data_IF_285049288654
#
_entry.id   IF_285049288654
#
_cell.length_a   1.000
_cell.length_b   1.000
_cell.length_c   1.000
_cell.angle_alpha   90.00
_cell.angle_beta   90.00
_cell.angle_gamma   90.00
#
_symmetry.space_group_name_H-M   'P 1'
#
loop_
_entity.id
_entity.type
_entity.pdbx_description
1 polymer ?
#
# COMPACT_ATOMS: atom_id res chain seq x y z
N UNK A 1 -9.19 -4.71 16.80
CA UNK A 1 -7.60 -4.87 15.64
C UNK A 1 -8.34 -4.74 14.43
N UNK A 2 -7.65 -3.55 13.85
CA UNK A 2 -7.91 -3.09 12.19
C UNK A 2 -7.09 -4.19 11.52
N UNK A 3 -7.76 -4.98 10.15
CA UNK A 3 -7.13 -5.73 9.39
C UNK A 3 -7.10 -5.37 7.94
N UNK A 4 -6.46 -5.29 6.69
CA UNK A 4 -6.25 -4.84 5.50
C UNK A 4 -5.83 -5.96 5.02
N UNK A 5 -7.14 -7.18 5.22
CA UNK A 5 -7.35 -8.68 4.39
C UNK A 5 -7.96 -8.71 2.93
N UNK A 6 -8.44 -7.52 2.09
CA UNK A 6 -9.05 -8.14 0.66
C UNK A 6 -7.55 -7.52 -0.45
N UNK A 7 -6.37 -7.39 -0.13
CA UNK A 7 -5.93 -7.23 -1.10
C UNK A 7 -5.84 -8.62 -1.75
N UNK A 8 -5.76 -8.37 -3.03
CA UNK A 8 -5.67 -8.78 -4.33
C UNK A 8 -3.98 -9.57 -4.70
N UNK A 9 -3.28 -7.85 -5.09
CA UNK A 9 -2.41 -7.95 -5.44
C UNK A 9 -1.32 -7.29 -4.56
N UNK A 10 -1.47 -7.55 -3.21
CA UNK A 10 -0.50 -7.14 -2.15
C UNK A 10 -0.21 -8.34 -0.85
N UNK A 11 0.50 -9.10 -0.47
CA UNK A 11 1.09 -9.32 0.38
C UNK A 11 2.38 -9.25 1.55
N UNK A 12 2.26 -9.14 2.30
CA UNK A 12 3.77 -9.27 3.49
C UNK A 12 3.66 -10.70 3.76
N UNK A 13 4.81 -11.41 3.10
CA UNK A 13 5.20 -12.92 2.54
C UNK A 13 6.12 -13.08 4.09
N UNK A 14 7.55 -12.27 4.27
CA UNK A 14 7.46 -12.44 5.66
C UNK A 14 8.50 -11.36 6.25
N UNK A 15 8.83 -11.47 7.19
CA UNK A 15 9.66 -10.43 7.55
C UNK A 15 10.67 -11.54 9.00
N UNK A 16 11.62 -10.35 9.10
CA UNK A 16 13.00 -10.82 10.30
C UNK A 16 13.93 -9.87 9.69
N UNK A 17 14.95 -10.20 10.56
CA UNK A 17 16.45 -9.73 10.61
C UNK A 17 16.23 -8.33 10.67
N UNK A 18 15.44 -6.96 10.53
CA UNK A 18 15.37 -5.98 10.17
C UNK A 18 14.62 -5.24 9.17
N UNK A 19 14.51 -6.64 8.51
CA UNK A 19 13.61 -6.46 6.74
C UNK A 19 12.50 -7.09 6.70
N UNK A 20 11.61 -6.73 5.11
CA UNK A 20 10.57 -7.39 5.01
C UNK A 20 10.77 -7.87 3.74
N UNK A 21 9.67 -9.10 3.77
CA UNK A 21 9.49 -9.26 2.14
C UNK A 21 8.02 -9.07 1.46
N UNK A 22 7.94 -8.68 0.61
CA UNK A 22 6.10 -8.36 0.49
C UNK A 22 6.18 -8.33 -1.31
N UNK A 23 4.92 -9.22 -1.77
CA UNK A 23 4.57 -8.71 -3.29
C UNK A 23 3.36 -7.70 -3.70
N UNK A 24 3.90 -7.49 -4.83
CA UNK A 24 3.22 -6.53 -4.99
C UNK A 24 2.89 -6.88 -6.51
N UNK A 25 1.57 -7.82 -6.97
CA UNK A 25 1.00 -8.15 -8.54
C UNK A 25 1.86 -9.24 -8.27
N UNK A 26 2.46 -9.45 -9.36
CA UNK A 26 3.91 -10.70 -9.55
C UNK A 26 5.32 -9.94 -9.30
N UNK A 27 5.40 -8.93 -8.65
CA UNK A 27 6.69 -8.18 -8.00
C UNK A 27 7.12 -8.48 -6.75
N UNK A 28 7.97 -8.84 -6.56
CA UNK A 28 8.42 -8.81 -5.28
C UNK A 28 9.68 -7.86 -4.69
N UNK A 29 9.22 -6.90 -3.92
CA UNK A 29 10.41 -6.15 -3.28
C UNK A 29 10.78 -6.86 -2.15
N UNK A 30 11.97 -6.39 -1.29
CA UNK A 30 12.53 -6.54 -0.22
C UNK A 30 12.86 -5.28 0.24
N UNK A 31 12.24 -5.00 1.59
CA UNK A 31 13.28 -3.39 2.39
C UNK A 31 13.05 -3.35 3.75
N UNK A 32 13.62 -2.94 3.99
CA UNK A 32 13.98 -2.54 5.60
C UNK A 32 12.42 -2.22 6.66
N UNK A 33 12.50 -3.11 7.42
CA UNK A 33 11.63 -2.72 8.49
C UNK A 33 12.43 -3.25 9.70
N UNK A 34 12.70 -2.04 10.27
CA UNK A 34 13.55 -2.05 11.98
C UNK A 34 12.96 -2.55 12.63
N UNK A 35 11.46 -2.91 12.71
CA UNK A 35 10.78 -3.38 13.61
C UNK A 35 10.70 -4.97 13.43
N UNK A 36 10.90 -5.48 12.39
CA UNK A 36 11.66 -6.73 12.46
C UNK A 36 12.07 -7.96 12.77
N UNK A 37 12.67 -7.48 13.94
CA UNK A 37 13.49 -8.20 15.17
C UNK A 37 13.87 -9.54 15.38
N UNK A 38 12.85 -10.45 14.71
CA UNK A 38 13.06 -11.29 15.24
C UNK A 38 13.67 -12.50 13.65
N UNK A 39 14.46 -13.65 13.91
CA UNK A 39 14.64 -14.21 12.60
C UNK A 39 13.87 -14.34 11.20
N UNK A 40 14.29 -13.91 10.64
CA UNK A 40 13.27 -14.26 9.33
C UNK A 40 13.88 -15.86 8.51
N UNK A 41 12.53 -15.93 7.68
CA UNK A 41 12.57 -17.52 7.08
C UNK A 41 13.86 -17.30 6.09
N UNK A 42 13.97 -18.81 5.01
CA UNK A 42 14.53 -18.47 3.66
C UNK A 42 14.02 -18.08 2.69
N UNK A 43 14.46 -16.90 2.36
CA UNK A 43 13.67 -16.06 1.06
C UNK A 43 14.04 -16.66 -0.30
N UNK A 44 13.37 -16.52 -1.16
CA UNK A 44 13.97 -16.45 -2.44
C UNK A 44 13.68 -15.36 -3.41
N UNK A 45 14.86 -15.44 -4.16
CA UNK A 45 15.21 -14.33 -4.40
C UNK A 45 14.16 -13.37 -5.05
N UNK A 46 13.96 -12.08 -4.27
CA UNK A 46 13.62 -10.66 -4.69
C UNK A 46 13.62 -10.30 -6.26
N UNK A 47 12.64 -9.37 -6.44
CA UNK A 47 13.13 -8.76 -7.73
C UNK A 47 13.79 -7.50 -7.68
N UNK A 48 13.74 -6.94 -6.23
CA UNK A 48 14.64 -5.78 -6.01
C UNK A 48 14.55 -5.60 -4.67
N UNK A 49 15.72 -5.22 -4.30
CA UNK A 49 16.16 -4.88 -2.56
C UNK A 49 16.13 -3.17 -3.01
N UNK A 50 15.40 -2.48 -1.52
CA UNK A 50 16.19 -1.57 -1.41
C UNK A 50 17.15 -1.38 -0.48
N UNK A 51 18.41 -0.61 -0.53
CA UNK A 51 19.18 -0.26 0.15
C UNK A 51 19.42 0.85 0.84
N UNK A 52 19.44 1.16 2.09
CA UNK A 52 19.22 2.11 2.94
C UNK A 52 20.85 3.00 3.14
N UNK A 53 20.84 4.30 2.71
CA UNK A 53 22.32 4.55 3.13
C UNK A 53 22.43 5.41 4.41
N UNK A 54 23.52 5.03 4.90
CA UNK A 54 24.21 5.56 6.34
C UNK A 54 23.77 7.55 6.02
N UNK A 55 23.97 8.12 5.06
CA UNK A 55 23.45 9.16 4.73
C UNK A 55 22.60 10.04 4.54
N UNK A 56 21.06 9.16 4.60
CA UNK A 56 19.88 9.05 4.31
C UNK A 56 19.48 8.85 2.79
N UNK A 57 18.15 8.67 2.67
CA UNK A 57 17.83 8.35 1.34
C UNK A 57 18.35 6.60 1.44
N UNK A 58 19.02 6.11 -0.24
CA UNK A 58 19.20 4.83 -0.26
C UNK A 58 18.70 4.67 -1.57
N UNK A 59 18.81 3.00 -2.54
CA UNK A 59 18.55 2.74 -3.69
C UNK A 59 18.20 1.69 -3.78
N UNK A 60 17.23 1.72 -4.98
CA UNK A 60 16.67 -0.16 -5.35
C UNK A 60 18.05 -0.63 -6.18
N UNK A 61 18.59 -1.45 -5.70
CA UNK A 61 19.25 -2.72 -6.90
C UNK A 61 17.86 -3.69 -7.19
N UNK A 62 17.94 -3.59 -8.50
CA UNK A 62 17.29 -4.28 -9.30
C UNK A 62 18.09 -5.77 -9.47
N UNK A 63 17.69 -7.09 -9.25
CA UNK A 63 18.08 -8.19 -9.37
C UNK A 63 17.13 -8.69 -10.22
N UNK A 64 15.71 -8.80 -10.78
CA UNK A 64 15.29 -9.02 -12.24
C UNK A 64 14.79 -8.16 -12.65
N UNK A 65 14.06 -8.42 -14.35
CA UNK A 65 14.05 -7.28 -14.82
C UNK A 65 12.24 -7.21 -14.15
N UNK A 66 11.83 -6.04 -14.30
CA UNK A 66 10.19 -5.39 -13.92
C UNK A 66 9.94 -4.10 -14.48
N UNK A 67 8.56 -3.86 -14.77
CA UNK A 67 8.18 -2.88 -15.39
C UNK A 67 8.46 -1.66 -14.52
N UNK A 68 8.42 -0.37 -15.01
CA UNK A 68 8.83 0.96 -14.34
C UNK A 68 7.74 1.01 -12.89
N UNK A 69 6.44 0.89 -13.47
CA UNK A 69 5.42 1.23 -12.48
C UNK A 69 4.06 -0.15 -13.06
N UNK A 70 3.65 -1.03 -12.12
CA UNK A 70 2.29 -1.44 -12.33
C UNK A 70 0.99 -1.27 -11.78
N UNK A 71 0.33 -1.88 -11.79
CA UNK A 71 -1.22 -1.99 -11.44
C UNK A 71 -1.04 -2.77 -10.36
N UNK A 72 -1.85 -2.74 -9.07
CA UNK A 72 -2.44 -3.33 -7.99
C UNK A 72 -3.67 -3.10 -7.71
N UNK A 73 -4.20 -4.16 -7.19
CA UNK A 73 -5.92 -4.12 -7.02
C UNK A 73 -6.35 -4.49 -5.46
N UNK A 74 -7.24 -3.62 -4.70
CA UNK A 74 -8.07 -3.79 -3.46
C UNK A 74 -9.31 -3.95 -3.77
N UNK A 75 -10.22 -4.93 -3.11
CA UNK A 75 -11.31 -4.86 -2.74
C UNK A 75 -11.72 -4.02 -1.77
N UNK A 76 -12.61 -2.98 -1.82
CA UNK A 76 -12.80 -2.55 -0.88
C UNK A 76 -14.57 -2.57 -0.68
N UNK A 77 -14.91 -2.15 0.75
CA UNK A 77 -16.53 -1.82 0.89
C UNK A 77 -17.03 -1.18 -0.23
N UNK A 78 -16.07 -0.34 -0.78
CA UNK A 78 -16.98 0.54 -1.89
C UNK A 78 -16.83 0.03 -3.29
N UNK A 79 -16.06 -0.86 -3.74
CA UNK A 79 -15.62 -1.45 -4.65
C UNK A 79 -14.26 -1.56 -5.12
N UNK A 80 -13.96 -1.59 -6.38
CA UNK A 80 -12.75 -2.48 -6.46
C UNK A 80 -12.09 -1.01 -6.46
N UNK A 81 -10.65 -0.88 -6.02
CA UNK A 81 -9.68 0.46 -5.91
C UNK A 81 -8.36 -0.44 -6.97
N UNK A 82 -7.68 0.29 -7.51
CA UNK A 82 -7.11 0.58 -8.32
C UNK A 82 -6.20 1.30 -8.47
N UNK A 83 -4.42 0.93 -8.02
CA UNK A 83 -3.64 1.99 -7.78
C UNK A 83 -2.22 1.57 -8.17
N UNK A 84 -1.34 2.61 -8.61
CA UNK A 84 -0.25 2.88 -9.56
C UNK A 84 1.12 2.21 -8.38
N UNK A 85 1.94 1.36 -8.21
CA UNK A 85 2.90 0.96 -7.74
C UNK A 85 4.28 1.11 -8.40
N UNK A 86 5.51 1.90 -7.52
CA UNK A 86 6.54 2.08 -8.50
C UNK A 86 7.49 1.68 -7.42
N UNK A 87 9.15 1.55 -7.82
CA UNK A 87 10.30 1.40 -6.46
C UNK A 87 10.66 3.15 -6.83
N UNK A 88 10.22 4.06 -5.86
CA UNK A 88 11.01 5.45 -5.68
C UNK A 88 12.05 5.55 -5.42
N UNK A 89 12.45 7.03 -4.84
CA UNK A 89 13.98 7.55 -5.22
C UNK A 89 14.16 7.15 -3.63
N UNK A 90 12.97 6.39 -2.41
CA UNK A 90 13.47 6.24 -1.09
C UNK A 90 12.53 4.72 -1.19
N UNK A 91 12.66 4.36 0.35
CA UNK A 91 11.82 2.91 0.07
C UNK A 91 10.55 2.63 0.12
N UNK A 92 9.77 3.39 -0.22
CA UNK A 92 7.88 3.81 -0.35
C UNK A 92 8.00 3.19 -2.17
N UNK A 93 6.69 2.93 -2.12
CA UNK A 93 6.49 1.62 -3.21
C UNK A 93 5.31 3.02 -3.71
N UNK A 94 4.56 4.29 -3.49
CA UNK A 94 3.93 4.47 -3.64
C UNK A 94 2.31 4.87 -2.93
N UNK A 95 2.49 3.45 -1.99
CA UNK A 95 1.25 2.98 -1.52
C UNK A 95 1.46 2.33 -0.12
N UNK A 96 0.87 2.63 1.43
CA UNK A 96 0.29 2.30 2.37
C UNK A 96 -0.35 0.91 2.18
N UNK A 97 -0.10 -0.02 1.89
CA UNK A 97 -1.29 -0.96 2.04
C UNK A 97 -2.07 -1.35 3.39
N UNK A 98 -1.52 -1.17 4.78
CA UNK A 98 -2.14 -1.19 5.93
C UNK A 98 -3.13 -0.39 5.98
N UNK A 99 -3.30 0.83 5.25
CA UNK A 99 -4.25 1.84 5.32
C UNK A 99 -5.73 1.22 4.91
N UNK A 100 -5.37 0.13 4.08
CA UNK A 100 -6.81 -0.32 3.41
C UNK A 100 -7.80 -0.25 4.57
N UNK A 101 -7.49 -0.35 5.56
CA UNK A 101 -8.51 -1.38 6.87
C UNK A 101 -9.05 0.24 6.74
N UNK A 102 -8.46 1.15 6.97
CA UNK A 102 -8.95 2.91 7.64
C UNK A 102 -9.92 3.18 6.04
N UNK A 103 -9.70 3.21 4.79
CA UNK A 103 -10.05 3.68 3.71
C UNK A 103 -11.41 2.65 3.76
N UNK A 104 -11.39 1.30 3.98
CA UNK A 104 -13.09 0.76 4.25
C UNK A 104 -13.94 1.33 5.28
N UNK A 105 -13.18 1.51 6.34
CA UNK A 105 -14.20 2.42 7.65
C UNK A 105 -14.51 3.40 7.25
N UNK A 106 -13.76 4.58 6.37
CA UNK A 106 -13.97 5.75 5.83
C UNK A 106 -15.61 5.66 4.76
N UNK A 107 -14.73 4.53 4.23
CA UNK A 107 -15.71 4.15 2.97
C UNK A 107 -17.34 3.88 3.47
N UNK A 108 -17.26 2.92 4.60
CA UNK A 108 -18.71 2.67 4.78
C UNK A 108 -19.11 3.64 5.44
N UNK A 109 -18.80 4.60 6.22
CA UNK A 109 -19.59 6.18 6.74
C UNK A 109 -19.87 6.81 5.97
N UNK A 110 -18.98 6.82 5.12
CA UNK A 110 -19.69 7.61 3.53
C UNK A 110 -20.66 6.90 2.95
N UNK A 111 -21.06 5.75 2.59
CA UNK A 111 -21.60 4.82 2.12
C UNK A 111 -23.33 4.83 2.92
N UNK A 112 -23.03 4.85 4.41
CA UNK A 112 -24.03 5.18 5.50
C UNK A 112 -24.55 6.75 5.05
N UNK A 113 -23.94 7.81 5.11
CA UNK A 113 -24.30 9.00 4.73
C UNK A 113 -25.43 9.18 3.89
N UNK A 114 -24.66 8.91 2.20
CA UNK A 114 -25.37 8.64 1.08
C UNK A 114 -26.30 8.07 0.96
N UNK A 115 -26.31 7.01 1.42
CA UNK A 115 -28.28 5.92 1.46
C UNK A 115 -29.01 6.78 2.13
N UNK A 116 -28.18 7.99 3.86
CA UNK A 116 -29.33 8.69 3.84
C UNK A 116 -29.67 10.02 3.55
N UNK A 117 -29.12 9.92 2.64
CA UNK A 117 -29.21 11.23 1.15
C UNK A 117 -28.43 12.40 1.61
N UNK A 118 -27.39 12.55 2.13
CA UNK A 118 -26.56 13.10 2.99
C UNK A 118 -25.24 13.45 1.74
N UNK A 119 -24.78 14.35 1.78
CA UNK A 119 -23.45 14.80 0.40
C UNK A 119 -21.82 15.04 0.97
N UNK A 120 -21.48 13.76 1.55
CA UNK A 120 -20.29 13.86 2.45
C UNK A 120 -19.12 14.41 1.74
N UNK A 121 -18.34 15.73 1.86
CA UNK A 121 -17.42 16.48 1.61
C UNK A 121 -16.09 15.89 2.56
N UNK A 122 -15.36 15.76 1.91
CA UNK A 122 -13.56 15.49 2.42
C UNK A 122 -12.97 15.75 2.60
N UNK A 123 -12.10 16.27 3.88
CA UNK A 123 -10.34 17.44 3.05
C UNK A 123 -9.72 15.56 3.61
N UNK A 124 -8.75 15.41 2.93
CA UNK A 124 -7.54 14.57 2.83
C UNK A 124 -6.31 15.46 3.08
N UNK A 125 -5.91 15.77 4.51
CA UNK A 125 -4.70 16.35 4.84
C UNK A 125 -3.34 15.52 5.14
N UNK A 126 -2.40 15.71 4.12
CA UNK A 126 -1.19 15.00 4.30
C UNK A 126 -1.50 13.56 2.94
N UNK A 127 -2.09 13.82 2.13
CA UNK A 127 -2.58 12.87 1.37
C UNK A 127 -1.76 11.88 0.67
N UNK A 128 -0.63 12.22 0.79
CA UNK A 128 0.49 11.51 -0.02
C UNK A 128 0.03 11.40 -1.37
N UNK A 129 0.28 9.95 -1.80
CA UNK A 129 -0.14 9.41 -3.46
C UNK A 129 -1.86 9.51 -3.74
N UNK A 130 -2.72 10.08 -2.57
CA UNK A 130 -4.06 10.07 -2.62
C UNK A 130 -4.76 8.37 -2.47
N UNK A 131 -4.32 7.36 -1.84
CA UNK A 131 -5.28 6.55 -1.62
C UNK A 131 -6.38 6.37 -1.30
N UNK A 132 -6.69 7.12 0.09
CA UNK A 132 -8.04 7.61 1.08
C UNK A 132 -8.89 8.07 -0.11
N UNK A 133 -8.19 9.47 -0.66
CA UNK A 133 -8.72 10.01 -1.86
C UNK A 133 -9.62 9.72 -2.50
N UNK A 134 -9.01 8.49 -3.34
CA UNK A 134 -9.61 7.52 -4.61
C UNK A 134 -11.04 6.70 -3.87
N UNK A 135 -10.40 6.02 -2.25
CA UNK A 135 -11.44 5.38 -1.72
C UNK A 135 -12.44 6.41 -1.08
N UNK A 136 -12.37 7.15 -1.03
CA UNK A 136 -13.59 7.84 -0.56
C UNK A 136 -14.69 8.88 -1.82
N UNK A 137 -13.74 8.76 -2.51
CA UNK A 137 -14.95 8.78 -4.01
C UNK A 137 -15.24 7.92 -4.42
N UNK A 138 -15.04 6.55 -4.26
CA UNK A 138 -15.39 5.86 -4.75
C UNK A 138 -16.62 5.28 -3.92
N UNK A 139 -16.37 5.55 -2.48
CA UNK A 139 -17.51 5.12 -1.48
C UNK A 139 -19.07 5.99 -1.59
N UNK A 140 -18.42 7.41 -2.52
CA UNK A 140 -19.49 8.46 -3.12
C UNK A 140 -19.91 9.92 -2.57
N UNK A 141 -18.69 9.89 -1.80
CA UNK A 141 -18.42 11.68 -1.24
C UNK A 141 -18.38 12.48 -2.57
N UNK A 142 -19.16 13.79 -2.21
CA UNK A 142 -19.67 14.77 -3.31
C UNK A 142 -18.18 15.39 -3.41
N UNK A 143 -17.52 15.63 -2.51
CA UNK A 143 -16.05 15.88 -2.94
C UNK A 143 -14.80 15.24 -1.75
N UNK A 144 -13.64 15.51 -2.16
CA UNK A 144 -12.72 15.06 -1.50
C UNK A 144 -11.49 15.93 -1.58
#
# INVERSE_FOLDING_TARGET
>A
MFLADKWQDYELIDAGDGEKLERWGNIILQRPDPQAIWPRGEWQQAHAVYHRSSSGGGNWQQLKTYPKQWQINYDSVAGKLTFIIEPMGFKHTGLFPEQAANWDFCAAKIQQSVAGGGEPRILNLFAYTGGATVACAAAGAAEV
#
